data_IF_923883281578
#
_entry.id   IF_923883281578
#
_cell.length_a   1.000
_cell.length_b   1.000
_cell.length_c   1.000
_cell.angle_alpha   90.00
_cell.angle_beta   90.00
_cell.angle_gamma   90.00
#
_symmetry.space_group_name_H-M   'P 1'
#
loop_
_entity.id
_entity.type
_entity.pdbx_description
1 polymer ?
#
# COMPACT_ATOMS: atom_id res chain seq x y z
N UNK A 1 -23.06 14.97 14.68
CA UNK A 1 -22.53 14.72 13.41
C UNK A 1 -23.20 13.16 13.30
N UNK A 2 -24.38 13.42 11.74
CA UNK A 2 -24.87 12.23 11.48
C UNK A 2 -23.96 11.18 11.00
N UNK A 3 -24.15 10.01 10.97
CA UNK A 3 -23.12 9.03 10.17
C UNK A 3 -23.81 8.21 10.15
N UNK A 4 -23.58 7.75 8.50
CA UNK A 4 -24.37 6.99 7.80
C UNK A 4 -23.02 5.66 6.95
N UNK A 5 -23.85 4.27 7.15
CA UNK A 5 -22.78 3.80 6.59
C UNK A 5 -23.64 3.08 5.17
N UNK A 6 -22.47 2.88 4.31
CA UNK A 6 -22.53 2.68 2.60
C UNK A 6 -21.64 1.05 2.57
N UNK A 7 -21.96 0.69 1.65
CA UNK A 7 -20.81 -0.25 0.67
C UNK A 7 -20.09 0.69 0.08
N UNK A 8 -18.78 -0.13 -0.45
CA UNK A 8 -18.28 0.87 -1.13
C UNK A 8 -19.23 1.14 -2.52
N UNK A 9 -19.52 0.18 -3.66
CA UNK A 9 -20.22 -0.32 -4.71
C UNK A 9 -21.38 0.75 -4.77
N UNK A 10 -21.84 1.16 -3.35
CA UNK A 10 -23.29 1.80 -3.15
C UNK A 10 -23.12 3.42 -3.48
N UNK A 11 -21.46 3.90 -3.34
CA UNK A 11 -21.29 5.31 -3.05
C UNK A 11 -21.84 6.17 -4.79
N UNK A 12 -22.85 6.57 -4.32
CA UNK A 12 -22.99 8.01 -5.46
C UNK A 12 -22.07 8.39 -6.10
N UNK A 13 -22.18 9.66 -6.98
CA UNK A 13 -21.07 9.85 -7.58
C UNK A 13 -21.02 11.17 -6.81
N UNK A 14 -22.31 11.89 -6.38
CA UNK A 14 -21.70 12.87 -5.30
C UNK A 14 -20.72 12.46 -4.50
N UNK A 15 -21.39 11.61 -3.54
CA UNK A 15 -20.15 11.42 -2.56
C UNK A 15 -18.91 10.90 -3.05
N UNK A 16 -18.68 10.50 -4.44
CA UNK A 16 -17.45 10.29 -4.65
C UNK A 16 -16.65 11.28 -4.89
N UNK A 17 -17.51 12.96 -5.56
CA UNK A 17 -16.94 14.06 -5.69
C UNK A 17 -16.75 14.82 -4.44
N UNK A 18 -17.31 14.44 -3.38
CA UNK A 18 -16.93 15.03 -1.90
C UNK A 18 -16.14 14.48 -1.35
N UNK A 19 -15.69 13.27 -1.92
CA UNK A 19 -15.01 12.77 -1.39
C UNK A 19 -13.40 13.25 -1.86
N UNK A 20 -13.17 13.05 -2.79
CA UNK A 20 -12.06 13.82 -3.63
C UNK A 20 -12.21 14.92 -2.90
N UNK A 21 -13.49 15.92 -3.21
CA UNK A 21 -12.86 17.57 -2.78
C UNK A 21 -12.66 17.56 -1.38
N UNK A 22 -12.74 16.62 -0.59
CA UNK A 22 -11.84 16.47 1.12
C UNK A 22 -10.77 15.98 0.88
N UNK A 23 -10.19 15.46 -0.18
CA UNK A 23 -8.62 14.87 -0.20
C UNK A 23 -7.60 16.01 -1.15
N UNK A 24 -8.24 16.70 -1.47
CA UNK A 24 -7.93 18.13 -2.59
C UNK A 24 -7.80 18.89 -1.54
N UNK A 25 -8.06 19.13 -0.46
CA UNK A 25 -8.26 20.34 0.45
C UNK A 25 -7.03 19.99 1.53
N UNK A 26 -6.75 18.67 1.74
CA UNK A 26 -6.11 19.01 2.65
C UNK A 26 -4.60 17.54 2.04
N UNK A 27 -3.55 18.25 1.86
CA UNK A 27 -2.11 17.65 1.45
C UNK A 27 -2.16 15.80 1.95
N UNK A 28 -1.90 16.05 3.67
CA UNK A 28 -2.22 14.43 4.01
C UNK A 28 -3.10 13.88 3.63
N UNK A 29 -3.92 13.70 2.80
CA UNK A 29 -5.00 12.64 2.35
C UNK A 29 -4.88 12.65 0.80
N UNK A 30 -3.99 13.03 -0.04
CA UNK A 30 -3.53 13.17 -1.48
C UNK A 30 -3.16 11.55 -1.66
N UNK A 31 -2.85 10.85 -0.56
CA UNK A 31 -2.31 9.27 -0.81
C UNK A 31 -3.38 8.74 -1.41
N UNK A 32 -3.08 8.04 -3.07
CA UNK A 32 -4.43 7.15 -3.32
C UNK A 32 -5.08 5.69 -2.57
N UNK A 33 -4.55 5.52 -1.83
CA UNK A 33 -5.08 4.53 -0.92
C UNK A 33 -5.96 4.97 -0.28
N UNK A 34 -6.09 5.91 -0.52
CA UNK A 34 -7.70 7.09 0.67
C UNK A 34 -8.44 7.38 -0.34
N UNK A 35 -8.12 7.36 -1.71
CA UNK A 35 -9.24 7.77 -2.60
C UNK A 35 -10.39 6.31 -2.77
N UNK A 36 -11.61 7.02 -3.27
CA UNK A 36 -12.86 6.11 -2.98
C UNK A 36 -12.65 5.03 -4.22
N UNK A 37 -11.75 4.76 -5.13
CA UNK A 37 -11.74 4.31 -6.26
C UNK A 37 -10.91 3.18 -5.43
N UNK A 38 -9.94 3.18 -4.89
CA UNK A 38 -10.02 2.38 -4.27
C UNK A 38 -10.32 1.11 -3.12
N UNK A 39 -11.51 2.05 -2.50
CA UNK A 39 -12.25 1.45 -1.74
C UNK A 39 -13.35 0.41 -2.00
N UNK A 40 -13.56 1.11 -3.29
CA UNK A 40 -14.67 0.37 -4.81
C UNK A 40 -13.98 -0.87 -4.75
N UNK A 41 -12.55 -0.76 -5.30
CA UNK A 41 -11.92 -1.78 -5.60
C UNK A 41 -11.97 -3.06 -4.23
N UNK A 42 -11.47 -2.75 -3.72
CA UNK A 42 -11.51 -3.81 -2.38
C UNK A 42 -12.95 -3.76 -2.06
N UNK A 43 -13.80 -3.46 -1.98
CA UNK A 43 -15.29 -4.06 -2.01
C UNK A 43 -15.90 -4.55 -3.29
N UNK A 44 -15.36 -5.01 -3.82
CA UNK A 44 -15.40 -6.00 -5.12
C UNK A 44 -15.48 -7.27 -4.80
N UNK A 45 -14.45 -7.40 -4.32
CA UNK A 45 -13.94 -8.24 -3.48
C UNK A 45 -13.83 -9.32 -2.06
N UNK A 46 -14.17 -7.95 -1.19
CA UNK A 46 -13.87 -8.15 0.40
C UNK A 46 -15.46 -7.63 0.64
N UNK A 47 -16.36 -8.71 0.83
CA UNK A 47 -17.96 -8.43 1.58
C UNK A 47 -17.70 -7.60 2.92
N UNK A 48 -17.23 -7.25 3.63
CA UNK A 48 -16.89 -6.72 4.72
C UNK A 48 -16.58 -5.36 4.66
N UNK A 49 -16.14 -4.59 3.43
CA UNK A 49 -16.03 -3.50 3.23
C UNK A 49 -17.00 -2.48 3.66
N UNK A 50 -16.96 -1.36 4.19
CA UNK A 50 -17.88 -0.07 4.41
C UNK A 50 -16.88 1.01 4.34
N UNK A 51 -17.69 1.93 4.01
CA UNK A 51 -17.59 3.75 4.40
C UNK A 51 -18.36 4.22 5.21
N UNK A 52 -18.69 4.80 6.31
CA UNK A 52 -18.79 5.29 6.83
C UNK A 52 -18.77 6.66 6.44
N UNK A 53 -19.94 7.40 6.05
CA UNK A 53 -19.81 9.16 5.49
C UNK A 53 -20.52 9.64 7.09
N UNK A 54 -19.94 10.67 7.34
CA UNK A 54 -20.05 11.40 8.16
C UNK A 54 -20.36 12.83 7.44
N UNK A 55 -21.65 13.23 8.01
CA UNK A 55 -22.65 14.74 7.77
C UNK A 55 -22.41 15.64 8.47
N UNK A 56 -22.33 16.89 8.30
CA UNK A 56 -22.40 18.09 8.97
C UNK A 56 -23.26 19.21 8.12
N UNK A 57 -24.47 19.30 8.95
CA UNK A 57 -25.97 19.78 7.74
C UNK A 57 -26.20 19.78 7.26
N UNK A 58 -26.39 18.55 7.27
CA UNK A 58 -26.95 17.62 6.14
C UNK A 58 -25.83 16.66 4.72
N UNK A 59 -24.86 17.67 4.44
CA UNK A 59 -23.67 17.67 4.23
C UNK A 59 -22.59 16.44 4.04
N UNK A 60 -22.09 16.21 3.07
CA UNK A 60 -20.90 14.99 3.45
C UNK A 60 -19.83 15.61 3.92
N UNK A 61 -19.20 15.43 4.80
CA UNK A 61 -18.30 16.20 5.63
C UNK A 61 -16.83 15.10 6.04
N UNK A 62 -17.21 13.78 5.79
CA UNK A 62 -16.06 13.27 5.84
C UNK A 62 -16.01 11.52 5.78
N UNK A 63 -15.76 10.78 5.50
CA UNK A 63 -15.12 9.34 4.63
C UNK A 63 -14.30 8.68 5.03
N UNK A 64 -14.82 7.09 6.09
CA UNK A 64 -14.01 6.27 7.35
C UNK A 64 -14.46 5.04 6.13
N UNK A 65 -12.83 4.80 5.25
CA UNK A 65 -13.06 3.36 4.59
C UNK A 65 -12.53 2.22 5.62
N UNK A 66 -13.04 1.33 5.86
CA UNK A 66 -12.80 0.16 6.92
C UNK A 66 -13.72 -1.17 6.13
N UNK A 67 -12.77 -2.35 6.96
CA UNK A 67 -13.50 -3.75 7.06
C UNK A 67 -14.76 -4.28 8.77
N UNK A 68 -15.87 -4.67 8.13
CA UNK A 68 -15.95 -5.26 9.41
C UNK A 68 -15.75 -6.75 9.29
N UNK A 69 -15.32 -7.19 10.03
CA UNK A 69 -14.81 -8.29 10.35
C UNK A 69 -15.99 -9.05 11.34
N UNK A 70 -16.05 -10.47 11.90
CA UNK A 70 -17.07 -10.64 13.05
C UNK A 70 -16.95 -10.14 13.98
N UNK A 71 -17.73 -10.31 14.85
CA UNK A 71 -18.18 -9.82 15.88
C UNK A 71 -17.53 -8.16 16.51
N UNK A 72 -17.54 -7.28 15.17
CA UNK A 72 -17.20 -6.24 15.33
C UNK A 72 -16.23 -5.21 15.90
N UNK A 73 -15.00 -6.51 15.11
CA UNK A 73 -13.84 -6.21 14.83
C UNK A 73 -13.96 -5.50 13.38
N UNK A 74 -13.37 -4.45 13.62
CA UNK A 74 -12.48 -3.44 12.68
C UNK A 74 -11.53 -3.50 12.02
N UNK A 75 -11.08 -3.04 10.60
CA UNK A 75 -9.64 -3.04 10.25
C UNK A 75 -9.64 -1.79 9.02
N UNK A 76 -8.74 -1.35 8.42
CA UNK A 76 -8.40 -0.45 7.68
C UNK A 76 -8.61 -1.31 6.39
N UNK A 77 -9.30 -0.34 5.94
CA UNK A 77 -9.58 -1.35 4.38
C UNK A 77 -8.23 -1.43 3.28
N UNK A 78 -8.58 -2.78 2.64
CA UNK A 78 -7.48 -3.22 2.02
C UNK A 78 -6.50 -4.13 3.02
N UNK A 79 -6.70 -4.68 4.24
CA UNK A 79 -5.76 -5.51 5.36
C UNK A 79 -5.05 -5.46 5.39
N UNK A 80 -3.94 -4.61 5.30
CA UNK A 80 -2.28 -4.71 5.17
C UNK A 80 -2.21 -4.68 4.28
N UNK A 81 -2.72 -4.34 2.98
CA UNK A 81 -2.59 -3.69 1.49
C UNK A 81 -2.21 -2.26 1.24
N UNK A 82 -2.96 -1.65 2.35
CA UNK A 82 -3.40 -0.15 2.16
C UNK A 82 -2.08 0.32 2.99
N UNK A 83 -1.07 1.07 2.28
CA UNK A 83 0.13 1.66 3.11
C UNK A 83 -0.40 3.11 3.43
N UNK A 84 -1.33 3.45 3.35
CA UNK A 84 -1.66 4.75 4.05
C UNK A 84 -3.61 4.88 4.95
N UNK A 85 -3.69 5.30 5.87
CA UNK A 85 -4.80 5.21 6.23
C UNK A 85 -5.42 6.51 6.87
N UNK A 86 -6.86 6.32 6.82
CA UNK A 86 -6.98 7.80 7.46
C UNK A 86 -8.59 8.06 7.51
N UNK A 87 -9.46 8.42 8.46
CA UNK A 87 -10.58 9.09 8.00
C UNK A 87 -10.17 10.58 7.38
N UNK A 88 -11.07 10.43 5.89
CA UNK A 88 -10.64 11.58 5.14
C UNK A 88 -11.77 12.68 5.36
N UNK A 89 -11.26 13.50 5.73
CA UNK A 89 -12.80 14.75 6.22
C UNK A 89 -12.13 16.34 5.66
N UNK A 90 -13.18 17.22 5.10
CA UNK A 90 -12.70 18.51 5.23
C UNK A 90 -12.42 18.98 5.98
N UNK A 91 -11.30 20.23 5.68
CA UNK A 91 -10.70 21.03 7.19
C UNK A 91 -11.92 21.26 8.28
N UNK A 92 -11.54 21.67 9.26
CA UNK A 92 -12.25 22.06 10.30
C UNK A 92 -13.43 20.63 10.89
N UNK A 93 -13.83 19.96 9.93
CA UNK A 93 -14.88 18.66 10.87
C UNK A 93 -13.92 18.10 12.47
N UNK A 94 -14.66 18.32 12.71
CA UNK A 94 -14.46 17.39 14.34
C UNK A 94 -15.09 16.56 14.18
N UNK A 95 -14.29 15.45 14.65
CA UNK A 95 -15.21 13.99 15.05
C UNK A 95 -14.96 13.28 16.51
N UNK A 96 -15.32 12.20 16.97
CA UNK A 96 -14.93 11.55 17.79
C UNK A 96 -15.04 9.83 17.76
N UNK A 97 -13.51 9.59 17.77
CA UNK A 97 -13.49 8.19 17.68
C UNK A 97 -14.07 7.11 18.17
N UNK A 98 -14.86 6.93 19.59
CA UNK A 98 -15.66 6.29 20.03
C UNK A 98 -17.37 6.13 19.22
N UNK A 99 -17.52 7.67 19.20
CA UNK A 99 -18.73 7.93 18.22
C UNK A 99 -18.86 7.12 17.01
N UNK A 100 -18.29 7.01 16.51
CA UNK A 100 -17.58 6.87 14.92
C UNK A 100 -17.11 4.81 14.96
N UNK A 101 -16.73 4.41 15.98
CA UNK A 101 -17.00 3.42 16.09
C UNK A 101 -18.37 2.61 16.92
N UNK A 102 -19.18 3.47 17.32
CA UNK A 102 -20.27 2.87 17.98
C UNK A 102 -21.12 3.02 16.55
N UNK A 103 -21.25 4.15 15.49
CA UNK A 103 -21.59 4.07 14.44
C UNK A 103 -21.48 3.24 13.16
N UNK A 104 -20.44 2.74 13.14
CA UNK A 104 -20.07 1.67 12.50
C UNK A 104 -20.19 0.24 12.95
N UNK A 105 -20.57 0.25 14.16
CA UNK A 105 -20.87 -0.85 14.80
C UNK A 105 -19.46 -1.81 15.47
N UNK A 106 -18.64 -1.64 15.09
CA UNK A 106 -17.32 -1.95 15.52
C UNK A 106 -16.71 -1.47 17.72
N UNK A 107 -16.57 -2.47 17.83
CA UNK A 107 -15.95 -3.39 19.03
C UNK A 107 -14.20 -2.61 19.00
N UNK A 108 -14.08 -2.84 18.25
CA UNK A 108 -12.43 -2.36 17.90
C UNK A 108 -12.01 -1.97 16.33
N UNK A 109 -11.11 -1.18 16.08
CA UNK A 109 -10.58 -0.83 14.96
C UNK A 109 -9.14 -1.10 15.49
N UNK A 110 -8.62 -1.62 14.20
CA UNK A 110 -7.24 -1.90 14.24
C UNK A 110 -6.72 -0.92 13.14
N UNK A 111 -5.59 -0.44 13.06
CA UNK A 111 -4.75 0.18 11.82
C UNK A 111 -3.20 0.59 12.26
N UNK A 112 -2.98 -0.15 11.50
CA UNK A 112 -1.01 -0.11 11.01
C UNK A 112 -0.10 0.97 9.84
N UNK A 113 -0.84 1.64 9.31
CA UNK A 113 -0.77 2.60 8.32
C UNK A 113 -1.51 3.98 8.43
N UNK A 114 -1.85 4.43 10.20
CA UNK A 114 -2.57 5.43 9.98
C UNK A 114 -1.78 7.08 9.81
N UNK A 115 -2.58 7.82 9.18
CA UNK A 115 -1.64 9.37 8.99
C UNK A 115 -1.48 9.77 10.10
N UNK A 116 -0.68 10.77 10.75
CA UNK A 116 -0.12 10.98 12.00
C UNK A 116 -1.31 11.95 12.66
N UNK A 117 -2.07 12.98 11.80
CA UNK A 117 -3.03 14.24 11.21
C UNK A 117 -4.12 13.55 11.96
N UNK A 118 -4.43 12.16 12.03
CA UNK A 118 -5.84 11.27 13.21
C UNK A 118 -5.79 11.75 14.43
N UNK A 119 -6.15 12.83 15.00
CA UNK A 119 -5.92 13.30 16.52
C UNK A 119 -6.94 12.55 17.01
N UNK A 120 -8.03 11.87 16.41
CA UNK A 120 -9.07 11.36 17.58
C UNK A 120 -8.68 10.30 18.23
N UNK A 121 -7.56 9.31 17.36
CA UNK A 121 -6.78 8.21 17.51
C UNK A 121 -5.89 8.50 18.01
N UNK A 122 -5.52 9.63 18.42
CA UNK A 122 -3.98 9.83 19.20
C UNK A 122 -3.65 8.59 20.36
N UNK A 123 -4.82 8.83 21.06
CA UNK A 123 -4.79 8.07 22.69
C UNK A 123 -5.03 6.52 21.75
N UNK A 124 -4.75 6.20 21.02
CA UNK A 124 -4.67 4.63 20.73
C UNK A 124 -3.85 4.06 19.61
N UNK A 125 -2.65 4.46 19.84
CA UNK A 125 -1.41 4.74 18.83
C UNK A 125 -0.58 3.98 19.98
N UNK A 126 -0.14 2.85 19.72
CA UNK A 126 0.80 1.88 19.78
C UNK A 126 2.07 1.84 19.81
N UNK A 127 2.44 2.82 18.43
CA UNK A 127 3.80 2.57 17.36
C UNK A 127 3.78 3.64 16.35
N UNK A 128 4.48 4.37 16.18
CA UNK A 128 4.91 5.33 15.20
C UNK A 128 6.15 5.04 14.14
N UNK A 129 6.22 5.18 13.42
CA UNK A 129 6.45 4.20 12.32
C UNK A 129 7.44 5.06 10.89
N UNK A 130 8.66 5.59 10.48
CA UNK A 130 8.61 5.79 8.98
C UNK A 130 8.37 5.54 7.94
N UNK A 131 7.34 6.61 7.25
CA UNK A 131 7.64 5.79 6.21
C UNK A 131 7.67 6.77 4.43
N UNK A 132 9.20 6.01 4.20
CA UNK A 132 10.26 6.76 3.23
C UNK A 132 9.49 7.32 1.74
N UNK A 133 9.71 8.27 1.77
CA UNK A 133 8.91 8.90 0.26
C UNK A 133 10.64 9.74 -0.67
N UNK A 134 10.24 9.93 -1.73
CA UNK A 134 10.85 10.09 -2.84
C UNK A 134 9.93 11.59 -3.24
N UNK A 135 10.61 12.92 -2.88
CA UNK A 135 10.23 14.15 -3.09
C UNK A 135 10.87 13.95 -5.11
N UNK A 136 10.06 14.05 -6.03
CA UNK A 136 10.41 14.17 -7.36
C UNK A 136 10.66 15.02 -7.69
N UNK A 137 10.85 16.50 -7.46
CA UNK A 137 11.84 17.77 -7.38
C UNK A 137 12.32 18.50 -6.02
N UNK A 138 12.78 17.78 -5.60
CA UNK A 138 13.62 18.37 -4.02
C UNK A 138 14.73 18.92 -4.37
N UNK A 139 14.78 19.53 -5.60
CA UNK A 139 15.51 20.55 -6.11
C UNK A 139 15.07 21.47 -7.45
N UNK A 140 15.75 22.26 -8.20
CA UNK A 140 16.11 22.94 -9.37
C UNK A 140 15.84 21.38 -10.23
N UNK A 141 16.63 20.84 -10.09
CA UNK A 141 17.75 19.80 -10.97
C UNK A 141 17.10 18.65 -11.02
N UNK A 142 15.98 18.39 -9.90
CA UNK A 142 14.69 17.03 -9.40
C UNK A 142 15.48 15.73 -9.24
N UNK A 143 15.09 14.91 -9.10
CA UNK A 143 15.35 14.10 -8.02
C UNK A 143 16.69 13.13 -8.98
N UNK A 144 17.12 13.33 -10.32
CA UNK A 144 18.09 12.71 -10.60
C UNK A 144 19.27 13.84 -10.03
N UNK A 145 19.52 14.78 -10.02
CA UNK A 145 20.22 15.65 -9.73
C UNK A 145 20.70 15.32 -8.09
N UNK A 146 19.36 15.64 -7.53
CA UNK A 146 19.37 15.42 -6.10
C UNK A 146 20.45 14.08 -5.40
N UNK A 147 20.08 12.98 -6.47
CA UNK A 147 20.44 11.83 -6.25
C UNK A 147 21.98 11.52 -6.32
N UNK A 148 22.76 12.36 -7.43
CA UNK A 148 24.38 12.86 -7.97
C UNK A 148 24.42 13.13 -7.11
N UNK A 149 23.88 14.37 -5.93
CA UNK A 149 24.72 15.11 -4.95
C UNK A 149 24.86 14.13 -3.84
N UNK A 150 23.74 13.56 -4.02
CA UNK A 150 23.59 12.94 -1.97
C UNK A 150 24.52 11.48 -2.13
N UNK A 151 24.23 10.86 -3.22
CA UNK A 151 24.95 9.55 -3.29
C UNK A 151 25.57 9.51 -4.45
N UNK A 152 26.82 9.88 -4.95
CA UNK A 152 27.30 9.98 -6.47
C UNK A 152 27.80 9.05 -6.44
N UNK A 153 28.17 7.61 -5.68
CA UNK A 153 28.66 6.24 -5.43
C UNK A 153 27.52 5.79 -6.15
N UNK A 154 26.22 5.73 -5.71
CA UNK A 154 25.03 5.00 -6.09
C UNK A 154 24.62 5.30 -7.38
N UNK A 155 24.48 6.72 -8.00
CA UNK A 155 23.43 7.36 -8.95
C UNK A 155 24.76 6.66 -10.04
N UNK A 156 26.31 6.79 -10.11
CA UNK A 156 27.39 6.66 -10.95
C UNK A 156 27.36 4.48 -11.15
N UNK A 157 27.31 4.13 -10.08
CA UNK A 157 26.97 2.18 -10.00
C UNK A 157 26.08 1.94 -11.23
N UNK A 158 24.91 3.05 -10.78
CA UNK A 158 23.48 2.41 -11.74
C UNK A 158 23.24 2.67 -12.96
N UNK A 159 23.95 3.60 -13.61
CA UNK A 159 24.12 4.57 -14.84
C UNK A 159 25.08 3.08 -15.24
N UNK A 160 26.17 2.78 -14.73
CA UNK A 160 27.15 1.57 -15.15
C UNK A 160 26.71 0.53 -15.30
N UNK A 161 25.61 -0.14 -14.83
CA UNK A 161 24.92 -1.39 -14.63
C UNK A 161 23.84 -1.28 -15.64
N UNK A 162 23.16 0.19 -15.99
CA UNK A 162 22.33 0.38 -16.77
C UNK A 162 22.83 0.02 -18.05
N UNK A 163 24.10 0.91 -18.28
CA UNK A 163 25.00 0.59 -19.50
C UNK A 163 25.42 -0.64 -20.02
N UNK A 164 25.76 -1.46 -19.30
CA UNK A 164 25.66 -2.87 -19.14
C UNK A 164 24.64 -3.54 -19.98
N UNK A 165 23.63 -3.53 -18.82
CA UNK A 165 22.40 -4.24 -19.16
C UNK A 165 22.18 -3.85 -20.81
N UNK A 166 22.24 -2.84 -21.38
CA UNK A 166 21.87 -1.75 -22.71
C UNK A 166 22.62 -3.01 -23.85
N UNK A 167 23.97 -3.33 -22.68
CA UNK A 167 24.99 -4.26 -24.20
C UNK A 167 25.32 -5.69 -24.21
N UNK A 168 24.95 -5.49 -22.77
CA UNK A 168 24.39 -7.47 -22.64
C UNK A 168 23.23 -8.49 -23.49
N UNK A 169 21.99 -7.81 -23.23
CA UNK A 169 20.68 -7.80 -23.31
C UNK A 169 19.91 -7.03 -24.76
N UNK A 170 20.30 -5.44 -24.56
CA UNK A 170 19.74 -4.73 -25.80
C UNK A 170 19.41 -3.39 -25.06
N UNK A 171 18.72 -2.48 -26.09
CA UNK A 171 18.67 -1.23 -24.95
C UNK A 171 17.59 -0.85 -23.91
N UNK A 172 17.73 -0.22 -23.69
CA UNK A 172 16.72 -0.04 -22.03
C UNK A 172 16.09 0.83 -22.13
N UNK A 173 14.83 0.42 -22.43
CA UNK A 173 13.37 1.32 -22.27
C UNK A 173 12.74 1.25 -21.27
N UNK A 174 12.69 2.77 -20.89
CA UNK A 174 11.50 2.70 -19.61
C UNK A 174 10.08 3.28 -19.69
N UNK A 175 8.45 2.48 -19.84
CA UNK A 175 7.65 2.70 -19.89
C UNK A 175 6.96 3.08 -18.60
N UNK A 176 6.51 4.55 -18.34
CA UNK A 176 5.50 4.70 -17.21
C UNK A 176 4.29 4.07 -16.49
N UNK A 177 3.49 4.31 -17.73
CA UNK A 177 2.46 3.73 -17.44
C UNK A 177 2.19 2.55 -18.50
N UNK A 178 2.40 1.50 -18.75
CA UNK A 178 2.13 0.39 -19.69
C UNK A 178 1.08 -0.09 -19.44
N UNK A 179 0.34 -0.58 -20.62
CA UNK A 179 -1.33 -0.81 -20.68
C UNK A 179 -1.27 -2.56 -21.34
N UNK A 180 0.04 -3.20 -21.47
CA UNK A 180 0.22 -4.73 -21.37
C UNK A 180 -0.88 -5.54 -20.11
N UNK A 181 -1.34 -5.78 -20.30
CA UNK A 181 -1.58 -6.79 -19.33
C UNK A 181 -1.00 -8.12 -18.63
N UNK A 182 0.05 -8.48 -19.98
CA UNK A 182 0.56 -9.97 -19.69
C UNK A 182 2.42 -9.05 -18.64
N UNK A 183 2.62 -8.11 -19.00
CA UNK A 183 3.80 -7.18 -18.19
C UNK A 183 3.26 -7.28 -16.70
N UNK A 184 1.40 -6.78 -16.52
CA UNK A 184 1.07 -6.92 -15.46
C UNK A 184 1.21 -8.59 -14.84
N UNK A 185 0.61 -9.12 -15.33
CA UNK A 185 0.80 -10.53 -14.66
C UNK A 185 2.25 -11.38 -14.94
N UNK A 186 3.19 -11.15 -15.57
CA UNK A 186 4.72 -11.16 -15.18
C UNK A 186 5.18 -10.45 -13.90
N UNK A 187 4.45 -9.40 -13.85
CA UNK A 187 5.57 -8.45 -12.31
C UNK A 187 4.60 -9.26 -11.10
N UNK A 188 3.20 -9.79 -11.10
CA UNK A 188 2.56 -11.03 -10.36
C UNK A 188 3.85 -12.00 -9.96
N UNK A 189 3.71 -12.73 -11.36
CA UNK A 189 4.73 -14.17 -11.13
C UNK A 189 6.09 -13.39 -10.57
N UNK A 190 6.72 -12.94 -11.11
CA UNK A 190 8.15 -12.54 -10.11
C UNK A 190 7.73 -12.17 -8.91
N UNK A 191 6.74 -10.92 -8.48
CA UNK A 191 6.60 -10.85 -7.07
C UNK A 191 6.38 -12.16 -6.10
N UNK A 192 5.29 -13.11 -6.81
CA UNK A 192 5.17 -14.36 -6.15
C UNK A 192 6.34 -15.05 -5.88
N UNK A 193 7.13 -15.62 -6.37
CA UNK A 193 8.31 -16.17 -6.55
C UNK A 193 9.03 -15.46 -5.90
N UNK A 194 9.19 -14.12 -5.51
CA UNK A 194 9.86 -13.24 -4.78
C UNK A 194 9.71 -13.72 -3.21
N UNK A 195 8.21 -13.26 -3.23
CA UNK A 195 7.89 -13.82 -1.56
C UNK A 195 7.91 -14.88 -1.27
N UNK A 196 7.98 -16.05 -2.15
CA UNK A 196 8.32 -17.99 -1.91
C UNK A 196 9.52 -17.80 -1.37
N UNK A 197 10.92 -17.53 -2.44
CA UNK A 197 12.33 -17.31 -2.11
C UNK A 197 12.55 -16.56 -0.62
N UNK A 198 11.67 -15.21 -0.41
CA UNK A 198 12.12 -14.67 1.21
C UNK A 198 11.29 -15.02 2.55
N UNK A 199 10.55 -16.17 2.15
CA UNK A 199 9.79 -16.85 3.31
C UNK A 199 8.75 -15.81 3.95
N UNK A 200 8.09 -14.73 3.07
CA UNK A 200 7.46 -14.12 2.95
C UNK A 200 5.86 -15.04 2.52
N UNK A 201 4.69 -14.60 3.04
CA UNK A 201 3.52 -14.78 2.71
C UNK A 201 3.06 -14.74 1.29
N UNK A 202 2.53 -15.06 0.48
CA UNK A 202 2.61 -15.00 -0.95
C UNK A 202 1.42 -14.10 -1.08
N UNK A 203 1.36 -12.93 -1.46
CA UNK A 203 0.04 -12.50 -1.38
C UNK A 203 -1.09 -12.87 -2.48
N UNK A 204 -0.06 -13.01 -3.84
CA UNK A 204 -0.84 -12.99 -5.20
C UNK A 204 -1.61 -15.06 -4.77
N UNK A 205 -0.95 -15.46 -3.99
CA UNK A 205 -1.90 -16.73 -3.69
C UNK A 205 -3.37 -16.35 -3.64
N UNK A 206 -3.53 -15.17 -2.96
CA UNK A 206 -5.06 -15.16 -2.84
C UNK A 206 -5.92 -14.19 -4.04
N UNK A 207 -6.46 -15.06 -4.40
CA UNK A 207 -7.14 -14.37 -5.50
C UNK A 207 -8.07 -13.27 -5.81
N UNK A 208 -8.76 -12.56 -4.29
CA UNK A 208 -8.86 -11.40 -4.18
C UNK A 208 -7.84 -10.30 -4.80
N UNK A 209 -6.31 -11.00 -4.12
CA UNK A 209 -5.66 -9.94 -4.32
C UNK A 209 -5.22 -9.66 -5.62
N UNK A 210 -5.59 -10.48 -6.75
CA UNK A 210 -4.91 -10.78 -7.82
C UNK A 210 -6.19 -9.68 -8.61
N UNK A 211 -7.07 -9.96 -7.99
CA UNK A 211 -8.29 -9.74 -8.84
C UNK A 211 -8.57 -8.20 -8.48
N UNK A 212 -8.58 -7.47 -7.20
CA UNK A 212 -8.12 -6.42 -6.69
C UNK A 212 -6.88 -5.70 -7.99
N UNK A 213 -5.76 -6.01 -8.40
CA UNK A 213 -4.67 -5.20 -8.84
C UNK A 213 -4.95 -5.54 -10.08
N UNK A 214 -5.90 -6.75 -10.23
CA UNK A 214 -6.34 -6.61 -12.10
C UNK A 214 -7.35 -5.40 -12.29
N UNK A 215 -8.38 -5.12 -11.47
CA UNK A 215 -9.22 -3.95 -11.20
C UNK A 215 -8.92 -2.52 -11.27
N UNK A 216 -8.14 -2.65 -10.57
CA UNK A 216 -7.18 -1.31 -10.15
C UNK A 216 -6.20 -0.70 -11.42
N UNK A 217 -5.30 -1.71 -12.23
CA UNK A 217 -4.88 -2.07 -13.59
C UNK A 217 -5.77 -0.69 -14.88
N UNK A 218 -7.05 -1.44 -14.51
CA UNK A 218 -7.59 -1.16 -15.32
C UNK A 218 -8.51 0.34 -15.13
N UNK A 219 -8.26 1.15 -13.72
CA UNK A 219 -8.57 2.18 -13.28
C UNK A 219 -8.20 3.47 -14.00
N UNK A 220 -8.82 4.26 -14.71
CA UNK A 220 -8.12 5.69 -15.25
C UNK A 220 -8.62 6.50 -15.28
N UNK A 221 -9.28 6.81 -14.04
CA UNK A 221 -10.07 8.59 -13.64
C UNK A 221 -8.76 9.24 -13.32
N UNK A 222 -9.55 10.60 -13.51
CA UNK A 222 -8.96 11.96 -13.30
C UNK A 222 -8.26 12.19 -11.75
N UNK A 223 -8.31 11.68 -11.19
CA UNK A 223 -7.79 11.74 -9.61
C UNK A 223 -7.51 10.27 -8.93
N UNK A 224 -7.65 9.38 -10.37
CA UNK A 224 -7.10 7.80 -9.76
C UNK A 224 -6.67 7.00 -10.55
N UNK A 225 -5.49 6.42 -10.77
CA UNK A 225 -4.78 5.64 -11.92
C UNK A 225 -4.56 4.33 -11.77
N UNK A 226 -4.29 3.07 -11.93
CA UNK A 226 -3.37 1.90 -11.87
C UNK A 226 -2.30 2.54 -12.83
N UNK A 227 -1.56 2.19 -11.82
CA UNK A 227 0.14 2.54 -13.18
C UNK A 227 0.91 1.45 -12.97
N UNK A 228 1.16 0.61 -14.14
CA UNK A 228 1.96 -0.05 -14.51
C UNK A 228 3.31 0.44 -14.85
N UNK A 229 4.50 0.50 -14.38
CA UNK A 229 5.75 0.70 -15.06
C UNK A 229 6.38 -0.37 -15.46
N UNK A 230 7.25 0.03 -16.49
CA UNK A 230 8.22 -1.47 -17.14
C UNK A 230 9.63 -0.85 -17.59
N UNK A 231 10.34 -1.63 -16.81
CA UNK A 231 11.79 -1.44 -17.89
C UNK A 231 11.62 -2.75 -18.48
N UNK A 232 12.01 -1.94 -19.62
CA UNK A 232 12.68 -3.21 -21.06
C UNK A 232 14.16 -3.37 -21.11
N UNK A 233 14.93 -4.08 -21.90
CA UNK A 233 16.25 -4.43 -22.09
C UNK A 233 16.07 -5.17 -23.40
N UNK A 234 15.75 -4.38 -24.86
CA UNK A 234 15.37 -5.01 -26.28
C UNK A 234 13.93 -5.09 -25.80
N UNK A 235 13.60 -6.30 -26.32
CA UNK A 235 11.65 -6.82 -25.99
C UNK A 235 11.35 -7.44 -24.78
N UNK A 236 12.57 -7.92 -24.07
CA UNK A 236 12.29 -8.53 -22.34
C UNK A 236 12.19 -7.59 -21.57
N UNK A 237 11.18 -8.08 -21.06
CA UNK A 237 10.53 -7.03 -19.59
C UNK A 237 11.63 -7.68 -17.94
N UNK A 238 12.40 -6.61 -17.53
CA UNK A 238 13.05 -6.56 -17.09
C UNK A 238 12.91 -6.13 -15.68
N UNK A 239 12.30 -5.33 -15.41
CA UNK A 239 11.94 -5.21 -13.73
C UNK A 239 10.35 -4.47 -14.17
N UNK A 240 9.51 -4.45 -13.24
CA UNK A 240 8.16 -3.52 -13.42
C UNK A 240 7.57 -3.51 -12.04
N UNK A 241 6.73 -2.31 -11.99
CA UNK A 241 6.20 -1.82 -10.84
C UNK A 241 5.03 -1.77 -11.26
N UNK A 242 4.56 -1.84 -10.13
CA UNK A 242 2.85 -1.48 -10.09
C UNK A 242 2.14 -0.89 -8.76
N UNK A 243 1.61 0.31 -8.85
CA UNK A 243 0.95 1.63 -7.96
C UNK A 243 -0.40 2.15 -8.53
N UNK A 244 -1.16 2.30 -7.11
CA UNK A 244 -2.24 3.45 -7.37
C UNK A 244 -1.51 4.51 -7.51
N UNK A 245 -2.06 5.73 -8.15
CA UNK A 245 -1.46 6.94 -8.87
C UNK A 245 -2.73 8.11 -8.16
N UNK A 246 -2.26 9.02 -7.13
CA UNK A 246 -3.33 10.50 -7.35
C UNK A 246 -3.08 11.31 -8.01
N UNK A 247 -3.50 12.35 -8.23
CA UNK A 247 -3.08 13.48 -8.93
C UNK A 247 -1.40 14.05 -8.28
N UNK A 248 -1.22 14.20 -7.45
CA UNK A 248 0.11 13.90 -6.78
C UNK A 248 1.09 13.10 -6.39
N UNK A 249 0.39 11.96 -5.65
CA UNK A 249 1.34 10.90 -5.43
C UNK A 249 1.17 9.36 -5.91
N UNK A 250 2.40 8.63 -6.34
CA UNK A 250 2.31 7.58 -6.69
C UNK A 250 3.11 6.60 -6.00
N UNK A 251 1.80 5.48 -5.32
CA UNK A 251 2.46 4.53 -4.19
C UNK A 251 3.75 3.63 -4.89
N UNK A 252 4.31 3.37 -4.36
CA UNK A 252 5.40 2.55 -4.59
C UNK A 252 4.82 0.81 -4.45
N UNK A 253 3.94 0.37 -4.74
CA UNK A 253 3.05 -0.81 -4.16
C UNK A 253 4.00 -2.22 -4.38
N UNK A 254 3.87 -2.36 -5.74
CA UNK A 254 4.38 -3.89 -6.15
C UNK A 254 5.63 -3.93 -6.96
N UNK A 255 6.90 -3.62 -6.51
CA UNK A 255 7.77 -3.65 -7.54
C UNK A 255 8.45 -5.11 -7.37
N UNK A 256 8.71 -5.48 -8.51
CA UNK A 256 9.40 -6.97 -8.84
C UNK A 256 10.15 -6.96 -10.17
N UNK A 257 11.40 -7.81 -10.16
CA UNK A 257 12.38 -7.91 -11.64
C UNK A 257 12.96 -9.42 -11.91
N UNK A 258 13.21 -9.70 -12.74
CA UNK A 258 13.54 -10.72 -13.37
C UNK A 258 14.86 -11.34 -12.48
N UNK A 259 14.93 -12.47 -11.86
CA UNK A 259 15.89 -12.46 -10.57
C UNK A 259 17.22 -12.82 -11.66
N UNK A 260 17.42 -13.83 -12.67
CA UNK A 260 17.96 -14.21 -13.71
C UNK A 260 18.99 -12.94 -14.09
N UNK A 261 18.34 -11.48 -13.82
CA UNK A 261 18.97 -10.41 -13.85
C UNK A 261 19.73 -9.65 -13.01
N UNK A 262 19.51 -10.42 -11.86
CA UNK A 262 19.81 -9.32 -10.19
C UNK A 262 21.03 -9.01 -10.68
N UNK A 263 21.83 -9.21 -11.32
CA UNK A 263 23.36 -8.61 -10.75
C UNK A 263 23.21 -7.39 -11.76
N UNK A 264 22.41 -6.94 -12.28
CA UNK A 264 22.49 -5.43 -13.05
C UNK A 264 21.15 -4.71 -11.79
N UNK A 265 20.96 -5.09 -10.74
CA UNK A 265 20.25 -4.40 -10.27
C UNK A 265 19.09 -3.53 -10.81
N UNK A 266 18.69 -4.75 -11.39
CA UNK A 266 17.39 -3.82 -12.16
C UNK A 266 15.87 -3.29 -11.17
N UNK A 267 15.58 -3.66 -10.25
CA UNK A 267 14.74 -3.23 -9.12
C UNK A 267 14.90 -1.56 -8.81
N UNK A 268 16.71 -1.25 -8.64
CA UNK A 268 16.74 -0.15 -8.32
C UNK A 268 16.68 1.25 -9.48
N UNK A 269 17.13 0.58 -11.04
CA UNK A 269 17.23 1.48 -12.11
C UNK A 269 15.30 1.55 -12.42
N UNK A 270 14.58 0.27 -12.00
CA UNK A 270 13.01 1.09 -11.67
C UNK A 270 12.48 2.21 -10.57
N UNK A 271 13.10 2.25 -9.75
CA UNK A 271 12.65 3.36 -9.05
C UNK A 271 13.37 4.48 -9.41
N UNK A 272 14.62 4.51 -9.37
CA UNK A 272 15.04 5.80 -10.45
C UNK A 272 13.99 6.35 -11.62
N UNK A 273 14.22 5.14 -12.35
CA UNK A 273 12.94 5.70 -13.77
C UNK A 273 11.63 6.32 -13.29
N UNK A 274 11.02 5.20 -12.00
CA UNK A 274 9.69 5.92 -11.88
C UNK A 274 9.69 7.41 -11.41
N UNK A 275 11.02 7.88 -10.24
CA UNK A 275 11.07 9.16 -9.39
C UNK A 275 11.17 9.98 -10.86
N UNK A 276 12.01 9.64 -11.91
CA UNK A 276 12.37 10.61 -12.84
C UNK A 276 10.83 10.40 -13.93
N UNK A 277 10.46 10.04 -14.52
CA UNK A 277 9.69 9.96 -14.78
C UNK A 277 7.95 10.43 -14.11
N UNK A 278 7.85 10.25 -13.43
CA UNK A 278 6.86 10.63 -12.07
C UNK A 278 6.52 12.26 -12.07
N UNK A 279 8.00 13.39 -12.53
CA UNK A 279 7.52 14.46 -12.71
C UNK A 279 7.13 14.76 -14.11
N UNK A 280 6.77 13.99 -14.78
CA UNK A 280 6.12 14.83 -15.96
C UNK A 280 5.01 14.06 -16.06
N UNK A 281 4.62 13.43 -15.32
CA UNK A 281 3.35 13.14 -14.73
C UNK A 281 2.04 13.62 -13.64
N UNK A 282 3.18 15.08 -13.59
CA UNK A 282 2.05 15.81 -12.59
C UNK A 282 2.35 15.31 -10.76
N UNK A 283 3.17 13.80 -10.67
CA UNK A 283 3.26 13.62 -9.46
C UNK A 283 4.32 14.35 -9.03
N UNK A 284 4.54 14.52 -7.64
CA UNK A 284 5.19 15.38 -6.83
C UNK A 284 5.63 14.57 -5.64
N UNK A 285 5.30 13.16 -5.31
CA UNK A 285 5.82 12.64 -4.54
C UNK A 285 5.79 11.02 -4.93
N UNK A 286 6.64 10.20 -4.88
CA UNK A 286 6.31 8.64 -4.69
C UNK A 286 6.76 7.78 -3.40
N UNK A 287 5.45 7.31 -2.91
CA UNK A 287 5.37 6.94 -1.64
C UNK A 287 5.58 5.02 -1.60
N UNK A 288 7.40 5.40 -0.85
CA UNK A 288 8.09 3.86 -0.85
C UNK A 288 7.51 2.97 0.41
N UNK A 289 6.47 3.53 1.09
CA UNK A 289 5.68 2.37 1.49
C UNK A 289 6.39 2.49 3.17
N UNK A 290 6.07 1.87 4.30
CA UNK A 290 6.66 1.54 5.79
C UNK A 290 7.50 0.74 5.49
N UNK A 291 8.65 0.38 5.89
CA UNK A 291 9.79 -0.74 6.09
C UNK A 291 11.44 -0.60 6.01
N UNK A 292 11.66 -1.34 6.74
CA UNK A 292 13.31 -1.40 6.79
C UNK A 292 13.63 -1.51 5.86
N UNK A 293 13.55 -1.58 4.68
CA UNK A 293 14.58 -1.94 3.17
C UNK A 293 15.69 -0.90 3.00
N UNK A 294 16.89 -1.34 2.96
CA UNK A 294 18.50 -0.35 2.96
C UNK A 294 18.13 0.21 1.78
N UNK A 295 17.19 -0.07 0.58
CA UNK A 295 17.94 0.45 -0.89
C UNK A 295 16.48 1.56 -0.84
N UNK A 296 15.52 1.52 0.23
CA UNK A 296 14.44 3.13 0.26
C UNK A 296 15.87 3.90 1.91
N UNK A 297 16.22 3.47 1.83
CA UNK A 297 17.49 4.81 3.14
C UNK A 297 18.13 5.56 1.94
N UNK A 298 18.46 4.49 0.70
CA UNK A 298 19.38 5.50 -0.29
C UNK A 298 18.38 6.25 -1.30
N UNK A 299 16.93 6.27 -1.15
CA UNK A 299 15.92 6.72 -2.35
C UNK A 299 15.96 7.42 -1.63
N UNK A 300 15.27 7.48 -0.23
CA UNK A 300 14.44 8.64 0.32
C UNK A 300 15.00 10.11 0.21
N UNK A 301 14.32 11.02 -0.40
CA UNK A 301 14.46 12.60 0.17
C UNK A 301 14.19 12.85 1.76
N UNK A 302 12.70 12.31 1.94
CA UNK A 302 12.69 12.20 3.62
C UNK A 302 11.59 11.20 4.11
N UNK A 303 11.01 11.22 5.24
CA UNK A 303 9.82 10.63 5.74
C UNK A 303 8.75 11.16 6.25
N UNK A 304 7.55 10.43 5.71
CA UNK A 304 6.15 10.66 6.40
C UNK A 304 5.94 9.72 7.73
N UNK A 305 5.24 9.71 8.80
CA UNK A 305 4.74 9.29 9.94
C UNK A 305 3.85 8.51 9.67
N UNK A 306 4.12 7.49 10.09
CA UNK A 306 2.33 6.39 9.98
C UNK A 306 2.50 5.60 11.38
N UNK A 307 0.97 5.87 11.89
CA UNK A 307 0.79 5.06 13.20
C UNK A 307 0.24 3.80 13.10
N UNK A 308 0.87 2.99 14.27
CA UNK A 308 -0.13 1.53 14.06
C UNK A 308 -1.03 1.57 15.79
N UNK A 309 -2.00 0.75 15.89
CA UNK A 309 -3.01 1.28 17.07
C UNK A 309 -4.14 0.14 16.71
N UNK A 310 -4.83 0.71 17.92
CA UNK A 310 -6.28 -0.01 17.90
C UNK A 310 -7.15 1.24 18.65
N UNK A 311 -8.46 1.59 18.19
CA UNK A 311 -9.23 2.18 18.93
C UNK A 311 -9.97 0.95 19.61
N UNK A 312 -10.90 1.13 20.73
CA UNK A 312 -11.90 0.13 21.25
C UNK A 312 -12.65 0.73 21.72
N UNK A 313 -13.69 0.13 21.75
CA UNK A 313 -14.86 0.57 22.82
C UNK A 313 -15.19 0.05 24.22
N UNK A 314 -15.30 0.67 25.35
CA UNK A 314 -15.93 0.14 26.62
C UNK A 314 -16.58 -1.07 26.64
N UNK A 315 -16.40 -2.48 25.70
CA UNK A 315 -16.90 -3.65 25.62
C UNK A 315 -16.25 -5.14 25.71
N UNK A 316 -17.08 -6.10 26.43
CA UNK A 316 -16.26 -7.36 27.11
C UNK A 316 -15.97 -7.77 26.28
N UNK A 317 -16.29 -8.42 24.98
CA UNK A 317 -15.64 -8.41 23.53
C UNK A 317 -14.25 -7.74 23.58
N UNK A 318 -14.41 -6.59 23.22
CA UNK A 318 -13.13 -5.69 23.22
C UNK A 318 -12.15 -6.01 23.97
N UNK A 319 -12.21 -6.08 25.54
CA UNK A 319 -11.72 -6.44 26.81
C UNK A 319 -11.24 -7.77 26.59
N UNK A 320 -11.41 -8.95 26.10
CA UNK A 320 -11.31 -10.21 25.75
C UNK A 320 -9.96 -10.31 24.25
N UNK A 321 -10.71 -9.44 23.42
CA UNK A 321 -9.53 -9.66 22.40
C UNK A 321 -7.98 -8.75 22.78
N UNK A 322 -8.75 -7.86 23.97
CA UNK A 322 -7.08 -7.23 24.33
C UNK A 322 -6.27 -8.56 24.89
N UNK A 323 -7.03 -9.21 25.50
CA UNK A 323 -5.99 -9.72 26.72
C UNK A 323 -5.63 -11.29 25.33
N UNK A 324 -6.70 -11.64 24.57
CA UNK A 324 -5.63 -12.72 23.60
C UNK A 324 -4.57 -11.72 22.82
N UNK A 325 -4.56 -10.86 22.34
CA UNK A 325 -3.54 -10.43 21.61
C UNK A 325 -2.24 -9.94 22.59
N UNK A 326 -2.49 -9.64 24.04
CA UNK A 326 -1.34 -9.12 24.66
C UNK A 326 -0.07 -9.98 24.27
N UNK A 327 0.04 -11.68 24.38
CA UNK A 327 1.50 -12.68 24.19
C UNK A 327 2.03 -12.12 23.07
N UNK A 328 1.35 -11.79 21.56
CA UNK A 328 1.68 -11.56 20.55
C UNK A 328 2.50 -10.20 20.49
N UNK A 329 1.22 -9.18 21.02
CA UNK A 329 2.28 -8.16 21.17
C UNK A 329 3.52 -7.98 21.83
N UNK A 330 3.41 -8.46 23.20
CA UNK A 330 4.29 -8.74 24.31
C UNK A 330 5.50 -9.22 23.94
N UNK A 331 5.62 -10.47 22.90
CA UNK A 331 6.84 -11.22 22.10
C UNK A 331 7.04 -9.78 20.52
N UNK A 332 6.32 -9.33 20.32
CA UNK A 332 6.68 -8.20 19.06
C UNK A 332 7.65 -7.04 19.45
N UNK A 333 7.13 -6.57 20.95
CA UNK A 333 7.84 -5.29 21.45
C UNK A 333 8.48 -6.14 21.82
N UNK A 334 9.50 -6.94 22.48
CA UNK A 334 10.32 -7.47 22.94
C UNK A 334 11.37 -8.02 21.63
N UNK A 335 11.07 -8.05 20.64
CA UNK A 335 11.67 -8.28 19.79
C UNK A 335 12.04 -7.02 18.56
N UNK A 336 11.42 -6.19 18.74
CA UNK A 336 11.55 -4.75 18.13
C UNK A 336 12.79 -3.98 19.52
N UNK A 337 12.29 -4.20 21.15
CA UNK A 337 13.41 -3.67 22.27
C UNK A 337 14.82 -4.51 21.75
N UNK A 338 14.90 -5.57 21.31
CA UNK A 338 16.35 -6.71 21.55
C UNK A 338 16.35 -6.93 20.22
N UNK A 339 17.45 -6.37 19.55
CA UNK A 339 18.48 -6.85 17.78
C UNK A 339 18.16 -7.90 17.71
N UNK A 340 19.24 -8.73 18.78
CA UNK A 340 18.97 -10.38 18.93
C UNK A 340 18.33 -11.05 18.74
N UNK A 341 17.11 -10.30 18.69
CA UNK A 341 15.70 -11.89 19.06
C UNK A 341 15.17 -11.63 17.09
N UNK A 342 15.58 -10.36 16.59
CA UNK A 342 15.00 -10.04 15.30
C UNK A 342 15.05 -11.59 14.11
N UNK A 343 16.48 -12.06 14.08
CA UNK A 343 16.54 -13.18 13.50
C UNK A 343 15.95 -14.18 14.15
N UNK A 344 15.60 -14.84 14.98
CA UNK A 344 15.36 -16.10 15.12
C UNK A 344 13.60 -15.60 15.12
N UNK A 345 13.22 -14.23 15.48
CA UNK A 345 11.93 -14.16 15.00
C UNK A 345 11.40 -14.27 13.79
N UNK A 346 12.56 -13.42 12.88
CA UNK A 346 11.92 -13.74 11.61
C UNK A 346 12.37 -14.79 10.57
N UNK A 347 12.39 -15.66 11.56
CA UNK A 347 12.91 -17.04 11.17
C UNK A 347 11.51 -18.36 11.58
N UNK A 348 10.92 -17.84 12.35
CA UNK A 348 9.63 -17.96 13.12
C UNK A 348 8.54 -17.56 12.16
N UNK A 349 8.49 -16.43 11.76
CA UNK A 349 7.27 -15.73 10.73
C UNK A 349 7.73 -16.20 9.46
N UNK A 350 9.04 -16.34 9.05
CA UNK A 350 9.20 -17.33 7.68
C UNK A 350 8.21 -18.57 7.63
N UNK A 351 8.83 -19.47 8.62
CA UNK A 351 7.94 -20.58 8.84
C UNK A 351 6.94 -20.89 8.72
N UNK A 352 5.84 -19.35 9.54
CA UNK A 352 4.25 -19.49 9.84
C UNK A 352 3.77 -18.95 8.22
N UNK A 353 4.51 -17.88 7.50
CA UNK A 353 4.75 -17.38 6.17
C UNK A 353 4.36 -18.85 5.05
N UNK A 354 5.18 -19.48 5.29
CA UNK A 354 5.46 -20.95 4.39
C UNK A 354 4.10 -21.81 4.51
N UNK A 355 3.49 -22.34 5.75
CA UNK A 355 2.62 -23.09 6.14
C UNK A 355 1.30 -22.35 5.98
N UNK A 356 0.96 -21.04 6.11
CA UNK A 356 0.18 -20.08 5.63
C UNK A 356 0.13 -20.61 3.96
N UNK A 357 1.11 -19.98 3.53
CA UNK A 357 1.01 -20.05 1.57
C UNK A 357 0.06 -21.67 1.47
N UNK A 358 0.77 -22.40 1.83
CA UNK A 358 0.82 -24.16 1.98
C UNK A 358 -1.14 -24.31 2.04
N UNK A 359 -1.70 -23.66 3.21
CA UNK A 359 -2.48 -24.11 3.37
C UNK A 359 -3.79 -23.16 2.30
N UNK A 360 -3.28 -22.30 2.17
CA UNK A 360 -4.42 -21.27 0.89
C UNK A 360 -3.97 -22.35 -0.09
N UNK A 361 -3.14 -22.98 -1.05
CA UNK A 361 -2.89 -23.72 -1.99
C UNK A 361 -3.57 -24.78 -1.93
N UNK A 362 -4.32 -25.11 -0.68
CA UNK A 362 -5.09 -26.23 -0.31
C UNK A 362 -6.73 -26.16 -0.61
N UNK A 363 -7.19 -24.53 -0.20
CA UNK A 363 -8.54 -24.85 -0.03
C UNK A 363 -9.36 -25.12 -1.28
N UNK A 364 -10.21 -25.38 -0.73
CA UNK A 364 -10.88 -26.63 -2.01
C UNK A 364 -12.31 -25.28 -2.93
N UNK A 365 -11.69 -24.03 -3.09
CA UNK A 365 -12.22 -22.91 -3.47
C UNK A 365 -10.76 -23.16 -4.65
N UNK A 366 -9.52 -23.68 -4.87
CA UNK A 366 -8.37 -23.41 -5.63
C UNK A 366 -8.51 -24.75 -6.10
N UNK A 367 -9.41 -25.85 -5.78
CA UNK A 367 -9.49 -27.21 -6.81
C UNK A 367 -10.32 -26.63 -8.23
N UNK A 368 -11.66 -25.83 -7.68
CA UNK A 368 -12.52 -25.46 -8.85
C UNK A 368 -11.87 -24.87 -10.27
N UNK A 369 -11.20 -23.69 -9.62
CA UNK A 369 -10.64 -23.33 -11.17
C UNK A 369 -9.83 -23.95 -11.92
N UNK A 370 -9.06 -25.30 -11.60
CA UNK A 370 -8.36 -26.48 -12.12
C UNK A 370 -9.11 -27.07 -13.24
N UNK A 371 -10.47 -27.29 -13.04
CA UNK A 371 -11.00 -28.60 -13.32
C UNK A 371 -11.99 -27.69 -14.92
N UNK A 372 -12.16 -26.13 -14.97
CA UNK A 372 -12.73 -25.78 -15.86
C UNK A 372 -11.43 -25.20 -17.11
N UNK A 373 -10.41 -25.41 -16.77
CA UNK A 373 -9.52 -25.07 -18.14
C UNK A 373 -8.86 -26.65 -18.62
N UNK A 374 -9.62 -27.21 -19.03
CA UNK A 374 -9.41 -28.42 -19.40
C UNK A 374 -10.76 -28.87 -20.73
#
# INVERSE_FOLDING_TARGET
>A
MEITIHRPGELTPELRRAWHHAMDESPEYSNPFLAPEFAIGVGRYRRGARVAVLREGGEPAGFFPYERGPFGTGRAIGLGLSDCQALVHRPGVTWNAQELLRACGLSIFEFDHLVQEQRPFAAHVTGTFASPVIDVKPGDGGYPEWLRSTYPGLAKTTLKKERRLGRDIGEVRFEFDERDPEALRTLMRWKSAQYRRTGRMDRFSRPWIVGLVDHLFRVHEEHFTGVLSVLYAGDRPVAAHFGPRSSTVLAAWFTAYDPELHYYSPGLMMHLRTAEAAARHGVTLVDLGRGDKEYKDWLKTRELRVAEGFAARPHPVALAQRLWRRPVRGLRNTVNAHPQLRAPADRLLKTVGRVRTQGAAASPAARKNRLTER
#
